data_IF_721765012536
#
_entry.id   IF_721765012536
#
_cell.length_a   1.000
_cell.length_b   1.000
_cell.length_c   1.000
_cell.angle_alpha   90.00
_cell.angle_beta   90.00
_cell.angle_gamma   90.00
#
_symmetry.space_group_name_H-M   'P 1'
#
loop_
_entity.id
_entity.type
_entity.pdbx_description
1 polymer ?
#
# COMPACT_ATOMS: atom_id res chain seq x y z
N UNK A 1 41.29 18.48 -45.01
CA UNK A 1 40.30 17.45 -44.39
C UNK A 1 40.73 15.92 -44.78
N UNK A 2 42.17 15.65 -44.43
CA UNK A 2 42.63 14.14 -44.56
C UNK A 2 41.63 12.96 -44.57
N UNK A 3 41.93 12.16 -45.68
CA UNK A 3 41.20 10.64 -45.30
C UNK A 3 41.44 9.97 -44.09
N UNK A 4 42.07 10.52 -43.54
CA UNK A 4 42.32 9.62 -41.75
C UNK A 4 41.70 9.77 -41.02
N UNK A 5 41.34 11.14 -41.12
CA UNK A 5 40.58 11.81 -39.88
C UNK A 5 38.82 11.50 -40.43
N UNK A 6 38.42 10.64 -41.70
CA UNK A 6 37.19 10.60 -41.95
C UNK A 6 37.13 8.83 -41.38
N UNK A 7 38.68 8.29 -41.32
CA UNK A 7 38.38 6.72 -40.94
C UNK A 7 38.01 6.89 -39.61
N UNK A 8 38.70 7.90 -38.91
CA UNK A 8 38.65 7.45 -37.33
C UNK A 8 37.23 7.78 -36.86
N UNK A 9 36.31 8.60 -37.84
CA UNK A 9 35.01 9.03 -37.06
C UNK A 9 34.25 8.13 -37.66
N UNK A 10 34.55 7.04 -38.43
CA UNK A 10 33.61 6.16 -38.84
C UNK A 10 33.84 4.56 -37.97
N UNK A 11 35.22 4.46 -37.50
CA UNK A 11 35.06 3.66 -36.49
C UNK A 11 34.78 3.49 -34.84
N UNK A 12 34.94 4.89 -34.16
CA UNK A 12 34.24 5.66 -33.15
C UNK A 12 32.41 5.32 -33.20
N UNK A 13 31.86 5.13 -34.47
CA UNK A 13 30.25 5.12 -34.72
C UNK A 13 29.80 3.23 -34.18
N UNK A 14 30.59 2.84 -34.58
CA UNK A 14 30.22 1.24 -34.36
C UNK A 14 30.99 0.68 -32.97
N UNK A 15 31.50 1.35 -32.18
CA UNK A 15 31.59 0.58 -30.66
C UNK A 15 30.56 1.16 -29.83
N UNK A 16 29.44 1.68 -30.49
CA UNK A 16 28.38 2.02 -29.56
C UNK A 16 27.18 1.37 -29.53
N UNK A 17 27.08 0.12 -30.34
CA UNK A 17 26.17 -0.93 -30.10
C UNK A 17 25.69 -1.25 -28.98
N UNK A 18 25.30 -0.97 -28.28
CA UNK A 18 25.14 -1.00 -26.40
C UNK A 18 24.28 -2.10 -26.72
N UNK A 19 24.74 -3.59 -26.51
CA UNK A 19 23.74 -4.87 -26.52
C UNK A 19 22.59 -4.58 -25.51
N UNK A 20 21.47 -4.10 -25.99
CA UNK A 20 20.40 -4.09 -25.26
C UNK A 20 20.06 -5.55 -25.28
N UNK A 21 20.83 -5.89 -24.00
CA UNK A 21 19.85 -7.31 -23.66
C UNK A 21 19.09 -7.70 -23.43
N UNK A 22 17.88 -7.33 -24.13
CA UNK A 22 16.60 -8.43 -24.34
C UNK A 22 16.83 -9.75 -23.90
N UNK A 23 16.54 -9.62 -21.92
CA UNK A 23 16.25 -10.84 -21.64
C UNK A 23 15.21 -11.25 -22.60
N UNK A 24 15.46 -12.67 -22.75
CA UNK A 24 14.31 -13.23 -23.37
C UNK A 24 13.26 -13.33 -22.36
N UNK A 25 12.16 -13.71 -22.85
CA UNK A 25 10.46 -13.88 -22.25
C UNK A 25 10.92 -14.57 -21.28
N UNK A 26 10.67 -14.78 -19.94
CA UNK A 26 10.97 -15.91 -18.76
C UNK A 26 9.20 -16.78 -19.49
N UNK A 27 9.63 -17.93 -20.03
CA UNK A 27 8.35 -18.64 -19.92
C UNK A 27 7.94 -19.21 -18.79
N UNK A 28 6.62 -18.64 -18.09
CA UNK A 28 6.48 -18.71 -16.55
C UNK A 28 5.46 -20.33 -16.74
N UNK A 29 5.63 -21.41 -16.68
CA UNK A 29 4.56 -22.03 -16.34
C UNK A 29 3.69 -21.87 -14.87
N UNK A 30 2.45 -22.22 -16.03
CA UNK A 30 1.15 -22.35 -14.96
C UNK A 30 0.77 -23.29 -14.33
N UNK A 31 -0.30 -23.64 -13.69
CA UNK A 31 -0.98 -24.71 -12.75
C UNK A 31 -2.51 -24.69 -13.28
N UNK A 32 -3.36 -25.42 -12.93
CA UNK A 32 -4.57 -25.80 -13.64
C UNK A 32 -5.36 -25.99 -12.36
N UNK A 33 -6.79 -26.19 -11.53
CA UNK A 33 -7.42 -26.98 -11.10
C UNK A 33 -8.38 -27.48 -11.69
N UNK A 34 -8.38 -28.55 -11.87
CA UNK A 34 -9.16 -29.72 -12.13
C UNK A 34 -11.02 -29.57 -12.04
N UNK A 35 -11.80 -29.20 -13.33
CA UNK A 35 -12.80 -28.80 -13.41
C UNK A 35 -13.09 -27.11 -12.75
N UNK A 36 -12.22 -26.47 -12.90
CA UNK A 36 -12.60 -25.38 -12.24
C UNK A 36 -13.31 -24.55 -13.46
N UNK A 37 -14.46 -23.76 -13.23
CA UNK A 37 -15.18 -23.02 -13.91
C UNK A 37 -14.95 -21.52 -14.76
N UNK A 38 -14.21 -21.18 -13.99
CA UNK A 38 -13.59 -19.71 -14.41
C UNK A 38 -11.97 -20.37 -15.03
N UNK A 39 -11.59 -21.57 -15.25
CA UNK A 39 -10.51 -21.99 -15.79
C UNK A 39 -9.21 -21.30 -15.42
N UNK A 40 -8.79 -20.90 -14.12
CA UNK A 40 -7.57 -19.98 -13.56
C UNK A 40 -6.76 -20.53 -14.20
N UNK A 41 -5.76 -19.87 -14.78
CA UNK A 41 -4.31 -20.09 -14.84
C UNK A 41 -3.32 -19.75 -13.74
N UNK A 42 -2.87 -20.03 -12.90
CA UNK A 42 -2.35 -19.86 -11.58
C UNK A 42 -0.20 -20.05 -11.60
N UNK A 43 0.48 -18.71 -11.83
CA UNK A 43 1.60 -18.34 -12.03
C UNK A 43 2.05 -18.36 -10.60
N UNK A 44 3.15 -19.11 -10.27
CA UNK A 44 4.13 -19.08 -9.35
C UNK A 44 5.47 -18.27 -9.22
N UNK A 45 5.83 -16.46 -9.49
CA UNK A 45 6.52 -16.16 -9.35
C UNK A 45 7.76 -16.74 -8.37
N UNK A 46 9.20 -15.95 -9.18
CA UNK A 46 10.90 -17.08 -8.22
C UNK A 46 10.26 -16.04 -6.76
N UNK A 47 9.64 -15.36 -6.51
CA UNK A 47 9.80 -14.64 -4.95
C UNK A 47 8.47 -15.01 -4.35
N UNK A 48 7.84 -16.29 -4.87
CA UNK A 48 6.54 -17.03 -4.25
C UNK A 48 5.45 -16.19 -4.26
N UNK A 49 5.24 -14.83 -4.80
CA UNK A 49 4.13 -14.20 -5.34
C UNK A 49 3.29 -15.10 -6.39
N UNK A 50 1.90 -15.65 -5.93
CA UNK A 50 0.86 -16.44 -6.89
C UNK A 50 -0.16 -15.46 -7.73
N UNK A 51 -0.35 -15.36 -8.90
CA UNK A 51 -0.97 -14.61 -9.93
C UNK A 51 -1.81 -15.62 -10.52
N UNK A 52 -3.47 -15.40 -10.29
CA UNK A 52 -4.56 -15.81 -10.84
C UNK A 52 -4.96 -15.45 -11.74
N UNK A 53 -5.15 -15.84 -13.24
CA UNK A 53 -5.02 -15.25 -14.27
C UNK A 53 -6.63 -16.34 -14.74
N UNK A 54 -8.18 -15.66 -15.51
CA UNK A 54 -8.96 -15.87 -15.61
C UNK A 54 -9.40 -14.87 -17.12
N UNK A 55 -10.04 -15.44 -18.40
CA UNK A 55 -9.88 -14.89 -19.45
C UNK A 55 -11.91 -14.69 -19.42
N UNK A 56 -12.15 -13.19 -18.88
CA UNK A 56 -13.82 -13.09 -19.65
C UNK A 56 -13.90 -12.54 -21.12
N UNK A 57 -14.19 -12.21 -22.22
CA UNK A 57 -14.15 -11.61 -23.67
C UNK A 57 -15.14 -10.82 -23.72
N UNK A 58 -16.09 -10.90 -22.63
CA UNK A 58 -17.37 -9.99 -22.82
C UNK A 58 -17.11 -8.79 -22.84
N UNK A 59 -16.03 -7.86 -22.31
CA UNK A 59 -15.71 -6.84 -21.61
C UNK A 59 -14.38 -6.51 -22.43
N UNK A 60 -13.49 -5.31 -22.56
CA UNK A 60 -12.48 -5.16 -22.56
C UNK A 60 -11.57 -4.60 -21.64
N UNK A 61 -12.18 -5.15 -20.17
CA UNK A 61 -11.36 -4.19 -19.09
C UNK A 61 -11.35 -5.65 -18.06
N UNK A 62 -10.37 -5.27 -17.07
CA UNK A 62 -9.87 -5.98 -16.20
C UNK A 62 -10.20 -6.11 -14.99
N UNK A 63 -11.14 -6.55 -14.15
CA UNK A 63 -11.42 -6.57 -12.43
C UNK A 63 -9.67 -7.34 -11.96
N UNK A 64 -9.12 -6.78 -11.09
CA UNK A 64 -7.56 -6.54 -10.74
C UNK A 64 -7.88 -7.19 -9.26
N UNK A 65 -7.20 -7.48 -8.71
CA UNK A 65 -7.48 -8.25 -6.99
C UNK A 65 -5.94 -8.37 -6.46
N UNK A 66 -5.47 -7.53 -5.48
CA UNK A 66 -3.91 -7.90 -5.00
C UNK A 66 -4.23 -8.10 -3.50
N UNK A 67 -4.54 -9.15 -3.25
CA UNK A 67 -4.79 -10.07 -1.47
C UNK A 67 -3.40 -10.24 -1.26
N UNK A 68 -3.46 -9.52 -0.01
CA UNK A 68 -2.37 -9.92 1.50
C UNK A 68 -2.90 -10.47 2.26
N UNK A 69 -2.29 -11.96 2.99
CA UNK A 69 -2.24 -12.57 3.43
C UNK A 69 -2.78 -12.02 5.19
N UNK A 70 -2.48 -10.70 5.29
CA UNK A 70 -2.81 -9.78 6.44
C UNK A 70 -4.32 -9.38 6.85
N UNK A 71 -4.62 -9.32 7.52
CA UNK A 71 -6.00 -8.56 8.24
C UNK A 71 -5.88 -8.79 9.44
N UNK A 72 -6.99 -8.08 10.35
CA UNK A 72 -7.09 -7.62 11.77
C UNK A 72 -6.48 -8.87 12.67
N UNK A 73 -6.78 -10.53 12.24
CA UNK A 73 -6.76 -11.63 12.93
C UNK A 73 -5.02 -11.00 13.36
N UNK A 74 -3.99 -10.97 12.54
CA UNK A 74 -2.71 -10.66 12.58
C UNK A 74 -2.39 -9.45 13.45
N UNK A 75 -3.50 -8.76 13.74
CA UNK A 75 -2.82 -7.63 14.77
C UNK A 75 -2.45 -8.03 16.08
N UNK A 76 -1.45 -7.57 16.77
CA UNK A 76 -1.41 -7.52 17.62
C UNK A 76 -2.50 -6.84 19.02
N UNK A 77 -2.98 -7.95 20.10
CA UNK A 77 -4.37 -7.57 20.86
C UNK A 77 -3.89 -6.16 21.18
N UNK A 78 -2.56 -5.56 21.77
CA UNK A 78 -2.88 -4.44 22.45
C UNK A 78 -3.14 -3.11 21.45
N UNK A 79 -2.74 -3.57 20.41
CA UNK A 79 -2.94 -2.23 18.49
C UNK A 79 -3.53 -3.06 17.82
N UNK A 80 -4.64 -3.19 17.89
CA UNK A 80 -6.10 -4.24 16.92
C UNK A 80 -6.48 -2.64 16.02
N UNK A 81 -6.41 -3.07 14.67
CA UNK A 81 -7.27 -2.39 13.94
C UNK A 81 -5.48 -1.84 12.94
N UNK A 82 -4.39 -1.98 13.53
CA UNK A 82 -2.83 -2.12 12.88
C UNK A 82 -3.34 -2.60 10.94
N UNK A 83 -3.96 -3.86 10.54
CA UNK A 83 -3.99 -3.94 9.54
C UNK A 83 -4.83 -2.88 8.75
N UNK A 84 -5.76 -2.51 9.10
CA UNK A 84 -6.86 -1.81 8.27
C UNK A 84 -6.24 -0.23 8.24
N UNK A 85 -5.85 0.39 9.24
CA UNK A 85 -4.80 1.39 8.81
C UNK A 85 -3.85 1.31 8.05
N UNK A 86 -3.03 -0.07 8.04
CA UNK A 86 -1.98 0.08 7.02
C UNK A 86 -2.58 0.06 5.15
N UNK A 87 -3.59 -0.67 5.08
CA UNK A 87 -4.52 -0.47 4.35
C UNK A 87 -4.70 1.16 3.66
N UNK A 88 -5.51 1.94 4.75
CA UNK A 88 -4.85 3.60 4.44
C UNK A 88 -3.75 4.15 3.84
N UNK A 89 -2.97 3.87 4.71
CA UNK A 89 -0.99 4.08 4.52
C UNK A 89 -0.65 3.64 3.16
N UNK A 90 -1.12 2.64 2.61
CA UNK A 90 -1.01 1.91 1.14
C UNK A 90 -1.57 3.32 -0.18
N UNK A 91 -2.08 4.18 0.46
CA UNK A 91 -3.12 5.24 -0.68
C UNK A 91 -2.37 6.61 -0.23
N UNK A 92 -1.26 6.34 0.07
CA UNK A 92 -0.63 7.88 0.66
C UNK A 92 0.96 7.72 -0.23
N UNK A 93 0.95 7.48 -1.02
CA UNK A 93 2.25 7.48 -2.29
C UNK A 93 3.51 6.27 -2.02
N UNK A 94 4.26 6.51 -2.76
CA UNK A 94 5.52 6.49 -2.59
C UNK A 94 6.96 7.15 -2.74
N UNK A 95 7.87 6.49 -2.90
CA UNK A 95 9.27 7.56 -3.13
C UNK A 95 9.14 8.05 -4.35
N UNK A 96 8.18 7.94 -5.28
CA UNK A 96 7.95 8.12 -6.62
C UNK A 96 6.95 8.90 -7.04
N UNK A 97 5.70 8.63 -6.52
CA UNK A 97 4.35 9.39 -5.99
C UNK A 97 4.08 9.53 -5.02
N UNK A 98 3.00 10.62 -4.65
CA UNK A 98 2.80 11.32 -3.56
C UNK A 98 3.27 12.50 -2.90
N UNK A 99 4.41 12.68 -3.51
CA UNK A 99 5.54 14.04 -3.27
C UNK A 99 5.85 14.71 -4.47
N UNK A 100 5.78 16.13 -4.81
CA UNK A 100 6.36 16.99 -5.26
C UNK A 100 8.09 16.60 -5.09
N UNK A 101 8.83 15.94 -3.69
CA UNK A 101 10.08 16.08 -3.82
C UNK A 101 10.34 15.45 -2.84
N UNK A 102 10.97 13.77 -2.99
CA UNK A 102 11.31 12.93 -1.49
C UNK A 102 12.43 13.03 -0.64
N UNK A 103 13.88 13.61 -1.63
CA UNK A 103 14.74 13.95 -1.27
C UNK A 103 14.95 14.94 -0.31
N UNK A 104 13.81 15.96 -0.27
CA UNK A 104 13.45 17.16 0.59
C UNK A 104 12.09 16.74 1.82
N UNK A 105 11.51 16.02 1.63
CA UNK A 105 10.55 15.73 2.59
C UNK A 105 11.13 14.38 3.39
N UNK A 106 12.01 13.86 2.99
CA UNK A 106 12.39 12.24 3.71
C UNK A 106 13.02 12.56 5.19
N UNK A 107 14.02 13.94 5.16
CA UNK A 107 15.09 14.28 6.56
C UNK A 107 13.56 15.02 7.45
N UNK A 108 12.66 14.77 6.90
CA UNK A 108 11.36 15.81 7.70
C UNK A 108 10.73 14.25 8.33
N UNK A 109 10.22 13.30 7.19
CA UNK A 109 9.50 12.20 7.77
C UNK A 109 10.20 11.53 8.94
N UNK A 110 11.98 11.18 8.75
CA UNK A 110 13.07 10.56 9.30
C UNK A 110 12.89 11.05 11.07
N UNK A 111 12.74 12.09 10.47
CA UNK A 111 12.68 13.52 12.47
C UNK A 111 11.00 12.80 12.91
N UNK A 112 9.60 13.14 12.25
CA UNK A 112 8.70 12.64 12.65
C UNK A 112 9.00 11.27 13.42
N UNK A 113 9.73 10.38 12.82
CA UNK A 113 9.94 8.93 13.31
C UNK A 113 10.84 8.76 14.53
N UNK A 114 11.32 9.59 14.92
CA UNK A 114 12.17 10.15 15.88
C UNK A 114 11.13 10.40 16.88
N UNK A 115 10.59 11.40 16.70
CA UNK A 115 10.08 11.75 17.84
C UNK A 115 8.55 11.19 18.67
N UNK A 116 8.12 10.78 17.43
CA UNK A 116 7.46 9.26 17.78
C UNK A 116 7.93 8.36 18.92
N UNK A 117 9.48 7.86 18.39
CA UNK A 117 10.11 7.12 19.38
C UNK A 117 10.41 7.48 20.68
N UNK A 118 10.45 9.19 21.08
CA UNK A 118 10.72 10.16 22.07
C UNK A 118 9.12 9.64 22.96
N UNK A 119 8.20 10.37 22.39
CA UNK A 119 6.84 10.11 22.59
C UNK A 119 6.42 8.76 23.39
N UNK A 120 6.87 7.64 22.29
CA UNK A 120 6.76 6.19 22.93
C UNK A 120 7.14 5.93 24.34
N UNK A 121 8.02 7.02 24.69
CA UNK A 121 9.18 6.33 25.84
C UNK A 121 8.84 6.93 26.95
N UNK A 122 8.12 8.35 26.76
CA UNK A 122 7.95 9.39 27.76
C UNK A 122 6.46 9.10 28.34
N UNK A 123 6.49 9.47 29.88
CA UNK A 123 5.30 9.22 30.86
C UNK A 123 4.63 10.50 31.21
N UNK A 124 5.81 11.44 30.56
CA UNK A 124 4.54 12.92 31.67
C UNK A 124 4.36 13.30 30.40
N UNK A 125 2.74 13.83 31.24
CA UNK A 125 1.85 14.46 30.13
C UNK A 125 2.10 15.50 29.80
N UNK A 126 3.07 16.22 30.47
CA UNK A 126 3.49 17.81 30.11
C UNK A 126 4.45 17.32 28.89
N UNK A 127 5.46 16.68 28.74
CA UNK A 127 6.00 16.59 28.21
C UNK A 127 5.97 15.43 26.71
N UNK A 128 4.96 14.62 26.61
CA UNK A 128 4.40 14.26 25.84
C UNK A 128 3.59 15.51 25.07
N UNK A 129 2.76 16.95 25.47
CA UNK A 129 2.05 17.70 25.01
C UNK A 129 3.38 18.07 23.97
N UNK A 130 4.32 18.47 24.54
CA UNK A 130 5.15 19.13 24.17
C UNK A 130 5.70 18.54 22.61
N UNK A 131 6.30 16.98 22.82
CA UNK A 131 6.57 16.18 21.81
C UNK A 131 5.81 16.38 20.79
N UNK A 132 4.22 16.01 20.78
CA UNK A 132 3.14 16.30 20.25
C UNK A 132 3.39 17.26 19.48
N UNK A 133 3.23 18.53 19.66
CA UNK A 133 3.36 19.90 19.24
C UNK A 133 4.64 19.89 18.22
N UNK A 134 5.83 19.13 18.88
CA UNK A 134 6.82 19.11 17.74
C UNK A 134 6.63 18.05 16.25
N UNK A 135 5.87 17.23 16.67
CA UNK A 135 5.50 15.93 15.53
C UNK A 135 4.69 16.96 14.50
N UNK A 136 3.45 17.77 15.50
CA UNK A 136 2.59 18.55 14.37
C UNK A 136 3.37 19.28 13.42
N UNK A 137 4.58 20.38 13.76
CA UNK A 137 5.11 21.15 13.29
C UNK A 137 5.96 20.07 11.95
N UNK A 138 6.67 19.44 12.50
CA UNK A 138 7.31 18.32 11.32
C UNK A 138 6.50 17.96 10.80
N UNK A 139 5.47 17.82 10.54
CA UNK A 139 4.06 16.90 9.82
C UNK A 139 3.77 18.22 9.02
N UNK A 140 3.03 19.25 9.79
CA UNK A 140 2.75 20.46 8.87
C UNK A 140 4.30 20.89 7.80
N UNK A 141 5.72 21.06 7.84
CA UNK A 141 6.51 21.34 7.45
C UNK A 141 6.37 20.11 6.10
N UNK A 142 6.57 18.98 6.37
CA UNK A 142 6.42 17.92 5.32
C UNK A 142 5.31 17.76 4.77
N UNK A 143 4.06 17.43 5.05
CA UNK A 143 3.08 18.17 4.38
C UNK A 143 3.01 18.84 2.94
N UNK A 144 3.86 20.21 2.66
CA UNK A 144 3.72 21.21 1.96
C UNK A 144 4.76 20.44 0.40
N UNK A 145 5.17 19.17 0.80
CA UNK A 145 5.52 18.50 -0.66
C UNK A 145 4.77 17.34 -0.75
N UNK A 146 3.91 16.61 -0.05
CA UNK A 146 2.65 15.86 -0.22
C UNK A 146 1.51 16.46 -1.63
N UNK A 147 1.63 14.92 -2.27
CA UNK A 147 0.70 15.75 -3.44
C UNK A 147 -0.67 14.53 -2.90
N UNK A 148 -1.81 15.10 -2.60
CA UNK A 148 -3.12 14.30 -1.93
C UNK A 148 -3.99 14.07 -3.44
N UNK A 149 -3.82 12.65 -2.99
CA UNK A 149 -4.72 11.74 -3.75
C UNK A 149 -3.99 11.46 -5.53
N UNK A 150 -2.71 11.33 -5.16
CA UNK A 150 -1.72 11.04 -6.41
C UNK A 150 -2.23 9.95 -7.26
N UNK A 151 -2.26 8.84 -5.99
CA UNK A 151 -2.94 7.70 -6.62
C UNK A 151 -3.65 7.45 -6.94
N UNK A 152 -4.92 8.26 -7.15
CA UNK A 152 -6.15 7.93 -7.25
C UNK A 152 -6.36 8.87 -8.58
N UNK A 153 -5.40 9.72 -8.76
CA UNK A 153 -5.50 10.76 -10.39
C UNK A 153 -4.41 9.85 -11.27
N UNK A 154 -3.40 8.52 -10.61
CA UNK A 154 -2.45 8.18 -10.95
C UNK A 154 -3.52 7.07 -11.97
N UNK A 155 -4.58 6.52 -11.33
CA UNK A 155 -5.28 5.12 -11.88
C UNK A 155 -6.17 5.77 -12.26
N UNK A 156 -7.07 7.07 -12.28
CA UNK A 156 -7.99 7.96 -13.13
C UNK A 156 -7.45 7.85 -14.32
N UNK A 157 -6.13 8.48 -14.36
CA UNK A 157 -5.44 8.51 -16.22
C UNK A 157 -5.11 7.20 -16.50
N UNK A 158 -5.24 6.12 -16.37
CA UNK A 158 -5.10 5.00 -16.69
C UNK A 158 -6.43 4.33 -16.88
N UNK A 159 -7.68 5.36 -16.60
CA UNK A 159 -9.01 4.60 -16.99
C UNK A 159 -9.58 3.44 -15.63
N UNK A 160 -8.87 3.78 -14.43
CA UNK A 160 -9.04 3.01 -13.97
C UNK A 160 -10.73 3.32 -13.11
N UNK A 161 -11.72 2.65 -12.62
CA UNK A 161 -12.57 2.67 -12.20
C UNK A 161 -12.62 1.64 -10.68
N UNK A 162 -13.48 2.18 -9.92
CA UNK A 162 -13.63 0.88 -8.50
C UNK A 162 -12.14 1.25 -7.76
N UNK A 163 -11.89 2.20 -7.89
CA UNK A 163 -10.12 1.92 -7.19
C UNK A 163 -10.63 1.78 -5.85
N UNK A 164 -10.53 0.91 -4.89
CA UNK A 164 -10.73 0.84 -3.53
C UNK A 164 -9.78 -0.36 -2.85
N UNK A 165 -10.09 -0.68 -1.84
CA UNK A 165 -9.55 -1.26 -0.84
C UNK A 165 -10.75 -1.99 0.26
N UNK A 166 -10.33 -3.00 0.78
CA UNK A 166 -10.92 -3.65 2.19
C UNK A 166 -9.93 -4.65 3.31
N UNK A 167 -10.44 -4.55 4.51
CA UNK A 167 -9.43 -4.97 5.26
C UNK A 167 -10.82 -5.99 6.21
N UNK A 168 -10.25 -7.82 6.04
CA UNK A 168 -11.24 -8.54 6.84
C UNK A 168 -9.91 -8.84 7.82
N UNK A 169 -10.65 -10.55 8.25
CA UNK A 169 -9.82 -10.95 9.65
C UNK A 169 -8.87 -11.44 8.91
N UNK A 170 -8.75 -11.98 7.44
CA UNK A 170 -7.28 -13.14 7.06
C UNK A 170 -6.74 -12.27 5.91
N UNK A 171 -7.64 -11.29 5.14
CA UNK A 171 -6.83 -10.38 4.03
C UNK A 171 -6.87 -8.75 4.41
N UNK A 172 -6.25 -8.12 3.36
CA UNK A 172 -6.26 -6.74 3.04
C UNK A 172 -6.36 -6.84 1.48
N UNK A 173 -7.38 -6.60 1.04
CA UNK A 173 -7.35 -6.32 -0.76
C UNK A 173 -7.12 -4.95 -1.23
N UNK A 174 -6.59 -4.75 -2.26
CA UNK A 174 -6.94 -3.76 -3.24
C UNK A 174 -7.62 -4.01 -4.46
N UNK A 175 -8.36 -3.49 -5.07
CA UNK A 175 -9.14 -3.81 -6.23
C UNK A 175 -9.57 -2.59 -7.02
N UNK A 176 -9.03 -2.82 -8.09
CA UNK A 176 -9.03 -1.88 -9.38
C UNK A 176 -10.06 -2.59 -10.74
N UNK A 177 -10.68 -2.28 -11.41
CA UNK A 177 -11.43 -2.52 -12.90
C UNK A 177 -10.27 -1.37 -14.06
N UNK A 178 -9.49 -2.16 -14.66
CA UNK A 178 -8.57 -1.23 -15.38
C UNK A 178 -8.72 -1.83 -16.93
N UNK A 179 -9.09 -0.63 -17.85
CA UNK A 179 -8.74 -1.42 -19.14
C UNK A 179 -7.86 -2.50 -19.93
N UNK A 180 -7.90 -3.58 -20.23
CA UNK A 180 -6.83 -4.27 -20.76
C UNK A 180 -5.77 -3.77 -21.32
N UNK A 181 -5.66 -2.87 -22.45
CA UNK A 181 -4.53 -2.62 -22.75
C UNK A 181 -3.87 -1.51 -22.06
N UNK A 182 -4.18 -1.10 -20.35
CA UNK A 182 -3.81 -0.90 -19.41
C UNK A 182 -2.68 -1.25 -18.44
N UNK A 183 -2.87 -2.93 -18.64
CA UNK A 183 -2.33 -3.87 -17.66
C UNK A 183 -0.62 -3.87 -17.07
N UNK A 184 -0.12 -3.23 -17.89
CA UNK A 184 1.18 -2.79 -17.64
C UNK A 184 1.63 -1.52 -16.75
N UNK A 185 0.82 -0.39 -17.50
CA UNK A 185 1.10 0.64 -16.55
C UNK A 185 0.62 0.56 -15.32
N UNK A 186 -0.92 -0.23 -15.06
CA UNK A 186 -1.33 -0.69 -13.75
C UNK A 186 -0.32 -1.57 -13.33
N UNK A 187 0.40 -2.40 -13.16
CA UNK A 187 1.61 -3.22 -12.61
C UNK A 187 2.65 -2.81 -12.08
N UNK A 188 2.92 -1.87 -13.18
CA UNK A 188 3.80 -0.71 -12.69
C UNK A 188 3.90 0.33 -11.37
N UNK A 189 2.75 0.89 -11.18
CA UNK A 189 1.72 1.82 -10.35
C UNK A 189 1.83 1.01 -9.13
N UNK A 190 1.37 -0.81 -9.16
CA UNK A 190 1.67 -1.25 -8.43
C UNK A 190 2.49 -1.90 -7.35
N UNK A 191 3.19 -2.38 -8.47
CA UNK A 191 4.86 -2.57 -7.87
C UNK A 191 5.81 -1.83 -7.62
N UNK A 192 5.34 -0.10 -7.70
CA UNK A 192 6.15 0.76 -6.94
C UNK A 192 5.45 1.24 -5.37
N UNK A 193 4.09 0.89 -5.73
CA UNK A 193 3.16 1.01 -4.02
C UNK A 193 3.57 -0.09 -3.89
N UNK A 194 3.88 -0.98 -3.65
CA UNK A 194 4.26 -2.43 -2.80
C UNK A 194 5.68 -1.99 -2.55
N UNK A 195 6.66 -1.91 -3.88
CA UNK A 195 8.45 -1.77 -3.50
C UNK A 195 8.63 -0.90 -2.84
N UNK A 196 8.14 0.34 -2.72
CA UNK A 196 8.57 2.22 -2.27
C UNK A 196 7.70 2.35 -1.40
N UNK A 197 6.76 2.17 -0.87
CA UNK A 197 5.45 2.96 0.25
C UNK A 197 5.91 3.65 1.27
N UNK A 198 5.62 4.54 1.32
CA UNK A 198 6.41 6.11 2.21
C UNK A 198 5.08 6.02 3.32
N UNK A 199 5.02 5.84 4.44
CA UNK A 199 4.10 6.42 5.31
C UNK A 199 4.03 8.04 5.71
N UNK A 200 3.00 8.66 4.72
CA UNK A 200 2.78 9.73 4.97
C UNK A 200 1.49 10.33 5.72
N UNK A 201 1.76 11.67 6.15
CA UNK A 201 0.60 11.61 7.14
C UNK A 201 0.06 10.88 7.99
N UNK A 202 0.51 10.03 8.67
CA UNK A 202 0.64 8.92 9.80
C UNK A 202 -0.25 9.63 11.06
N UNK A 203 -0.08 10.16 11.66
CA UNK A 203 -1.43 10.55 12.51
C UNK A 203 -2.26 11.62 12.21
N UNK A 204 -2.55 12.04 10.92
CA UNK A 204 -4.02 12.87 10.36
C UNK A 204 -4.72 11.26 9.78
N UNK A 205 -4.09 10.53 9.40
CA UNK A 205 -4.53 9.40 8.83
C UNK A 205 -5.77 8.37 9.91
N UNK A 206 -4.44 8.29 10.98
CA UNK A 206 -4.53 7.76 12.50
C UNK A 206 -6.53 8.17 12.77
N UNK A 207 -6.42 9.70 12.77
CA UNK A 207 -7.78 10.20 13.31
C UNK A 207 -9.12 9.69 12.40
N UNK A 208 -8.56 10.09 10.80
CA UNK A 208 -9.69 9.40 9.97
C UNK A 208 -10.47 8.11 10.27
N UNK A 209 -9.41 7.21 10.59
CA UNK A 209 -9.76 5.60 10.71
C UNK A 209 -9.93 5.40 12.30
N UNK A 210 -9.66 6.89 13.36
CA UNK A 210 -10.55 6.62 14.42
C UNK A 210 -12.16 6.68 14.52
N UNK A 211 -12.31 7.96 13.50
CA UNK A 211 -12.87 8.43 12.95
C UNK A 211 -14.36 7.46 12.39
N UNK A 212 -13.99 6.36 11.52
CA UNK A 212 -14.78 5.93 10.59
C UNK A 212 -14.81 4.33 12.00
N UNK A 213 -14.27 4.13 12.72
CA UNK A 213 -14.41 3.38 13.70
C UNK A 213 -15.53 4.07 14.85
N UNK A 214 -15.76 5.16 14.65
CA UNK A 214 -16.39 5.98 15.72
C UNK A 214 -17.68 5.81 14.89
N UNK A 215 -17.85 5.65 13.98
CA UNK A 215 -19.11 5.94 12.87
C UNK A 215 -19.74 4.26 12.94
N UNK A 216 -18.59 3.80 12.65
CA UNK A 216 -19.02 1.87 12.77
C UNK A 216 -20.07 1.86 13.77
N UNK A 217 -19.17 1.76 14.82
CA UNK A 217 -19.46 1.74 16.10
C UNK A 217 -21.45 2.40 16.70
N UNK A 218 -21.57 2.97 16.03
CA UNK A 218 -22.42 4.05 15.96
C UNK A 218 -24.00 2.81 15.65
N UNK A 219 -23.68 1.94 14.45
CA UNK A 219 -24.62 0.70 13.91
C UNK A 219 -25.08 -0.48 15.14
N UNK A 220 -26.14 -0.64 15.45
CA UNK A 220 -26.38 -1.69 16.46
C UNK A 220 -25.70 -3.19 15.38
N UNK A 221 -25.91 -3.19 14.51
CA UNK A 221 -25.42 -4.72 14.22
C UNK A 221 -24.06 -5.10 14.27
N UNK A 222 -23.21 -3.69 13.96
CA UNK A 222 -22.05 -3.61 13.95
C UNK A 222 -21.54 -4.46 15.47
N UNK A 223 -22.50 -3.70 16.48
CA UNK A 223 -22.32 -4.11 18.05
C UNK A 223 -22.58 -5.26 18.24
N UNK A 224 -23.40 -5.59 17.70
CA UNK A 224 -23.92 -6.95 17.92
C UNK A 224 -23.00 -8.24 17.19
N UNK A 225 -22.52 -8.34 15.60
CA UNK A 225 -21.37 -8.60 15.41
C UNK A 225 -20.13 -8.97 16.38
N UNK A 226 -19.31 -7.93 16.79
CA UNK A 226 -18.61 -7.91 17.49
C UNK A 226 -18.61 -8.15 18.58
N UNK A 227 -19.88 -8.31 19.69
CA UNK A 227 -20.30 -8.81 20.86
C UNK A 227 -20.40 -10.94 20.52
N UNK A 228 -20.77 -10.82 19.28
CA UNK A 228 -21.03 -12.56 19.17
C UNK A 228 -19.82 -12.78 18.86
N UNK A 229 -18.78 -12.24 17.94
CA UNK A 229 -17.27 -12.87 18.04
C UNK A 229 -16.84 -13.04 18.96
N UNK A 230 -16.68 -11.86 19.66
CA UNK A 230 -16.33 -12.12 20.97
C UNK A 230 -16.57 -13.51 21.98
N UNK A 231 -17.71 -13.84 22.12
CA UNK A 231 -18.41 -15.09 22.38
C UNK A 231 -18.33 -15.91 22.06
N UNK A 232 -18.33 -16.46 20.48
CA UNK A 232 -18.00 -17.65 20.07
C UNK A 232 -16.26 -17.99 19.74
N UNK A 233 -15.27 -16.49 19.75
CA UNK A 233 -14.06 -16.88 19.56
C UNK A 233 -12.93 -16.26 20.74
N UNK A 234 -13.83 -16.60 22.24
CA UNK A 234 -12.61 -15.94 23.00
C UNK A 234 -11.20 -16.49 23.34
N UNK A 235 -10.72 -17.58 22.82
CA UNK A 235 -9.31 -17.52 22.40
C UNK A 235 -8.59 -17.47 21.47
N UNK A 236 -9.57 -16.98 20.14
CA UNK A 236 -9.17 -17.00 19.01
C UNK A 236 -9.34 -15.83 18.48
N UNK A 237 -7.79 -14.86 17.75
CA UNK A 237 -7.69 -13.58 16.73
C UNK A 237 -9.51 -12.77 16.68
N UNK A 238 -10.08 -13.97 16.08
CA UNK A 238 -11.39 -13.32 15.94
C UNK A 238 -12.30 -12.56 16.97
N UNK A 239 -12.00 -12.91 18.20
CA UNK A 239 -12.30 -11.80 19.32
C UNK A 239 -12.04 -10.46 19.05
N UNK A 240 -11.19 -10.23 18.30
CA UNK A 240 -10.64 -9.21 18.08
C UNK A 240 -11.30 -8.36 17.35
N UNK A 241 -11.55 -6.59 17.42
CA UNK A 241 -11.88 -6.00 16.67
C UNK A 241 -11.57 -5.38 15.04
N UNK A 242 -11.94 -5.90 14.36
CA UNK A 242 -11.47 -5.34 13.07
C UNK A 242 -10.66 -3.80 12.29
N UNK A 243 -11.48 -2.85 13.50
CA UNK A 243 -11.35 -1.72 13.08
C UNK A 243 -10.52 -0.74 14.32
N UNK A 244 -10.22 -1.41 15.05
CA UNK A 244 -9.10 -1.07 16.29
C UNK A 244 -9.48 -1.44 17.58
N UNK A 245 -9.07 -1.01 18.75
CA UNK A 245 -9.78 -1.08 19.89
C UNK A 245 -10.08 0.04 20.94
N UNK A 246 -11.10 -0.38 21.53
CA UNK A 246 -11.66 0.88 22.36
C UNK A 246 -10.68 2.02 22.90
N UNK A 247 -9.70 1.16 23.16
CA UNK A 247 -8.35 2.40 24.22
C UNK A 247 -7.99 3.22 23.19
N UNK A 248 -7.88 4.18 23.67
CA UNK A 248 -7.69 5.81 23.83
C UNK A 248 -6.00 6.07 22.21
N UNK A 249 -6.01 6.70 21.72
CA UNK A 249 -5.30 7.66 20.87
C UNK A 249 -3.60 6.88 21.66
N UNK A 250 -3.49 6.68 22.45
CA UNK A 250 -2.23 6.42 23.65
C UNK A 250 -1.77 5.25 22.94
N UNK A 251 -1.95 4.19 22.60
CA UNK A 251 -2.24 2.87 22.19
C UNK A 251 -1.80 2.30 20.95
N UNK A 252 -2.68 3.01 19.54
CA UNK A 252 -1.98 3.32 18.38
C UNK A 252 -0.82 4.37 18.20
N UNK A 253 0.14 4.90 19.31
CA UNK A 253 1.07 5.80 19.09
C UNK A 253 2.38 4.29 19.58
N UNK A 254 1.92 3.39 20.13
CA UNK A 254 3.15 2.27 20.28
C UNK A 254 3.71 1.35 19.59
N UNK A 255 3.27 2.16 18.09
CA UNK A 255 4.23 1.07 16.90
C UNK A 255 4.89 1.57 16.43
#
# INVERSE_FOLDING_TARGET
MNKLTKLACLSLFLLFSASISSAAPKDYRYTTVPNDPLKARIYTLDNGLKVYMTVNKETPRIQTYIAVRVGGKNDPAETTGLAHYFEHLMFKGTTHFGTQNYEAERPLLDRIEQQFEVYRKTTDEAQRKAIYHVIDSLSYEASKYAIPNEYDKLMAAIGANGTNAYTSFDVTCYTEDIPSNQVENWAKIQADRFKNSIIRGFHTELETVYEEKNMSLTQDPRKVSETMLAALFPHHPYSQCQSGSRHREDHFLAI
#
